data_IF_235499615413
#
_entry.id   IF_235499615413
#
_cell.length_a   1.000
_cell.length_b   1.000
_cell.length_c   1.000
_cell.angle_alpha   90.00
_cell.angle_beta   90.00
_cell.angle_gamma   90.00
#
_symmetry.space_group_name_H-M   'P 1'
#
loop_
_entity.id
_entity.type
_entity.pdbx_description
1 polymer ?
#
# COMPACT_ATOMS: atom_id res chain seq x y z
N UNK A 1 45.87 -47.98 26.61
CA UNK A 1 45.11 -47.19 25.66
C UNK A 1 45.01 -45.83 25.48
N UNK A 2 45.42 -45.13 24.97
CA UNK A 2 45.32 -43.56 25.57
C UNK A 2 44.51 -42.74 24.19
N UNK A 3 43.01 -42.86 24.87
CA UNK A 3 42.24 -42.10 23.99
C UNK A 3 42.63 -40.33 24.59
N UNK A 4 43.09 -39.81 23.31
CA UNK A 4 43.61 -38.49 23.03
C UNK A 4 42.05 -37.56 22.61
N UNK A 5 41.25 -37.40 23.74
CA UNK A 5 40.26 -36.02 23.04
C UNK A 5 40.63 -34.73 22.66
N UNK A 6 40.85 -34.40 21.13
CA UNK A 6 41.64 -33.50 20.94
C UNK A 6 40.01 -32.47 20.54
N UNK A 7 39.79 -31.64 21.16
CA UNK A 7 39.09 -30.50 21.09
C UNK A 7 39.05 -29.97 19.60
N UNK A 8 38.07 -30.37 18.49
CA UNK A 8 38.23 -29.74 17.17
C UNK A 8 37.39 -28.11 17.49
N UNK A 9 38.19 -27.00 17.86
CA UNK A 9 37.83 -25.78 17.97
C UNK A 9 37.75 -25.18 16.73
N UNK A 10 36.34 -25.65 15.74
CA UNK A 10 35.82 -24.76 14.53
C UNK A 10 35.10 -23.54 15.30
N UNK A 11 36.39 -22.35 14.85
CA UNK A 11 36.44 -21.21 14.99
C UNK A 11 35.10 -20.86 13.73
N UNK A 12 34.28 -20.97 13.91
CA UNK A 12 33.28 -20.15 13.02
C UNK A 12 33.05 -18.61 13.09
N UNK A 13 34.19 -17.99 12.83
CA UNK A 13 33.94 -16.88 12.54
C UNK A 13 33.73 -16.30 11.14
N UNK A 14 32.12 -16.61 10.99
CA UNK A 14 31.27 -16.08 10.13
C UNK A 14 31.56 -14.42 10.50
N UNK A 15 32.45 -13.65 10.45
CA UNK A 15 32.45 -12.17 9.95
C UNK A 15 32.60 -11.81 9.15
N UNK A 16 32.08 -12.30 7.90
CA UNK A 16 31.63 -11.57 6.63
C UNK A 16 32.27 -9.52 7.17
N UNK A 17 32.99 -9.42 7.16
CA UNK A 17 33.64 -8.24 6.98
C UNK A 17 33.38 -7.75 5.33
N UNK A 18 32.66 -6.76 5.14
CA UNK A 18 33.37 -6.44 4.14
C UNK A 18 34.15 -5.65 4.18
N UNK A 19 34.95 -5.71 3.59
CA UNK A 19 36.29 -5.52 3.48
C UNK A 19 35.90 -4.09 2.81
N UNK A 20 36.37 -2.64 3.49
CA UNK A 20 36.30 -1.23 2.83
C UNK A 20 37.46 -1.18 2.19
N UNK A 21 37.75 -0.65 0.91
CA UNK A 21 38.90 -0.07 0.04
C UNK A 21 38.91 1.63 0.52
N UNK A 22 38.16 2.39 0.66
CA UNK A 22 38.01 3.06 1.26
C UNK A 22 37.03 3.39 2.57
N UNK A 23 37.02 4.32 3.60
CA UNK A 23 36.59 4.64 4.77
C UNK A 23 36.55 5.83 5.39
N UNK A 24 35.74 6.51 6.49
CA UNK A 24 35.99 7.41 7.31
C UNK A 24 35.79 7.01 8.55
N UNK A 25 36.42 7.58 9.30
CA UNK A 25 35.77 6.85 10.90
C UNK A 25 35.12 8.21 11.55
N UNK A 26 34.11 7.85 12.64
CA UNK A 26 33.66 8.71 12.67
C UNK A 26 34.07 9.24 14.07
N UNK A 27 34.01 10.09 15.21
CA UNK A 27 34.90 10.58 16.23
C UNK A 27 34.86 9.72 17.74
N UNK A 28 33.65 8.18 17.56
CA UNK A 28 33.32 7.16 18.26
C UNK A 28 34.37 6.06 17.80
N UNK A 29 35.37 6.16 16.55
CA UNK A 29 36.16 4.98 15.85
C UNK A 29 35.46 4.15 15.11
N UNK A 30 34.07 4.19 15.13
CA UNK A 30 32.89 3.62 13.94
C UNK A 30 33.21 4.02 12.46
N UNK A 31 33.48 3.05 11.86
CA UNK A 31 32.94 3.30 10.24
C UNK A 31 31.90 3.81 9.58
N UNK A 32 32.56 4.87 8.52
CA UNK A 32 31.36 5.54 7.91
C UNK A 32 32.05 5.67 6.75
N UNK A 33 30.95 5.65 5.61
CA UNK A 33 30.86 5.89 3.99
C UNK A 33 32.27 4.79 3.53
N UNK A 34 31.92 3.31 3.68
CA UNK A 34 32.58 2.60 3.15
C UNK A 34 32.38 2.40 1.85
N UNK A 35 33.13 2.18 1.30
CA UNK A 35 33.59 1.64 -0.26
C UNK A 35 34.09 0.34 -0.16
N UNK A 36 33.38 -0.40 -0.84
CA UNK A 36 33.78 -2.01 -1.22
C UNK A 36 34.98 -1.96 -1.99
N UNK A 37 35.62 -3.67 -2.23
CA UNK A 37 36.19 -3.99 -3.60
C UNK A 37 36.01 -3.95 -5.04
N UNK A 38 34.47 -3.59 -5.35
CA UNK A 38 33.87 -3.60 -6.25
C UNK A 38 33.18 -2.39 -6.58
N UNK A 39 33.99 -1.18 -5.63
CA UNK A 39 33.50 -0.35 -5.65
C UNK A 39 31.59 -0.11 -5.36
N UNK A 40 31.22 -0.67 -4.37
CA UNK A 40 30.13 -0.78 -4.33
C UNK A 40 30.02 -0.19 -2.45
N UNK A 41 29.08 1.11 -2.33
CA UNK A 41 28.87 1.49 -1.20
C UNK A 41 28.15 0.60 0.00
N UNK A 42 28.46 0.57 1.33
CA UNK A 42 28.44 -0.17 2.51
C UNK A 42 28.30 -0.13 3.28
N UNK A 43 27.36 -0.24 4.72
CA UNK A 43 27.19 0.12 6.04
C UNK A 43 26.70 1.18 6.24
N UNK A 44 27.07 2.31 7.26
CA UNK A 44 26.59 3.12 7.48
C UNK A 44 27.42 4.77 6.12
N UNK A 45 26.27 5.18 6.13
CA UNK A 45 27.01 6.11 5.73
C UNK A 45 26.16 7.87 6.01
N UNK A 46 26.94 8.72 5.60
CA UNK A 46 26.42 10.11 5.68
C UNK A 46 26.58 11.34 4.85
N UNK A 47 25.90 11.57 4.18
CA UNK A 47 25.43 12.48 2.78
C UNK A 47 25.12 13.88 2.67
N UNK A 48 25.98 14.81 2.62
CA UNK A 48 25.93 16.12 2.89
C UNK A 48 25.69 16.57 1.18
N UNK A 49 24.38 17.24 1.41
CA UNK A 49 23.96 18.25 -0.18
C UNK A 49 24.12 19.28 0.56
N UNK A 50 25.39 20.07 -0.04
CA UNK A 50 25.85 21.66 -0.16
C UNK A 50 24.66 22.38 -0.75
N UNK A 51 24.13 23.71 0.45
CA UNK A 51 23.12 24.42 -0.21
C UNK A 51 23.45 25.41 -2.18
N UNK A 52 22.63 25.21 -2.70
CA UNK A 52 23.27 25.61 -4.57
C UNK A 52 21.54 26.19 -4.94
N UNK A 53 22.29 27.22 -5.63
CA UNK A 53 21.33 27.91 -6.44
C UNK A 53 19.99 28.10 -5.65
N UNK A 54 19.86 28.30 -4.18
CA UNK A 54 18.50 28.84 -3.51
C UNK A 54 18.16 27.48 -2.91
N UNK A 55 18.40 26.35 -3.10
CA UNK A 55 17.83 24.94 -2.44
C UNK A 55 18.37 24.82 -1.38
N UNK A 56 17.87 24.58 -0.48
CA UNK A 56 18.37 24.24 0.81
C UNK A 56 19.18 22.82 0.77
N UNK A 57 20.32 23.05 1.23
CA UNK A 57 21.11 21.96 1.76
C UNK A 57 20.61 20.82 2.92
N UNK A 58 21.44 19.53 3.04
CA UNK A 58 20.91 18.84 3.90
C UNK A 58 21.73 17.82 4.02
N UNK A 59 21.56 17.20 4.94
CA UNK A 59 22.43 15.82 5.63
C UNK A 59 21.63 14.58 5.57
N UNK A 60 22.43 13.51 5.03
CA UNK A 60 21.13 12.27 5.18
C UNK A 60 21.94 11.04 6.00
N UNK A 61 21.75 10.90 6.57
CA UNK A 61 22.51 9.56 7.21
C UNK A 61 21.67 8.37 7.34
N UNK A 62 21.76 7.27 6.95
CA UNK A 62 21.86 5.60 7.24
C UNK A 62 22.85 4.36 6.42
N UNK A 63 21.84 3.56 6.16
CA UNK A 63 22.83 2.23 5.60
C UNK A 63 22.43 2.59 4.17
N UNK A 64 23.66 1.85 3.29
CA UNK A 64 23.62 0.89 2.21
C UNK A 64 23.95 -0.28 1.87
N UNK A 65 23.68 -0.71 1.21
CA UNK A 65 23.46 -2.05 0.98
C UNK A 65 23.69 -2.21 -0.65
N UNK A 66 25.22 -2.60 -0.98
CA UNK A 66 25.76 -2.44 -2.60
C UNK A 66 24.99 -1.68 -3.50
N UNK A 67 25.51 -0.43 -2.94
CA UNK A 67 24.61 0.84 -3.46
C UNK A 67 23.58 1.51 -3.17
N UNK A 68 22.78 0.24 -2.65
CA UNK A 68 21.34 0.83 -2.67
C UNK A 68 20.75 1.00 -0.85
N UNK A 69 20.21 1.97 -0.50
CA UNK A 69 19.54 2.41 0.44
C UNK A 69 19.00 0.96 1.11
N UNK A 70 19.33 1.23 2.67
CA UNK A 70 18.69 0.01 3.17
C UNK A 70 18.41 0.46 4.73
N UNK A 71 17.02 -0.09 5.23
CA UNK A 71 16.81 -0.19 6.45
C UNK A 71 16.32 1.94 6.94
N UNK A 72 16.75 2.30 7.88
CA UNK A 72 15.75 3.40 8.38
C UNK A 72 17.04 4.22 7.79
N UNK A 73 16.89 5.77 7.04
CA UNK A 73 17.20 7.07 6.41
C UNK A 73 16.54 8.42 7.61
N UNK A 74 17.69 8.96 8.03
CA UNK A 74 17.53 10.22 8.66
C UNK A 74 18.32 11.27 7.43
N UNK A 75 17.10 12.09 7.28
CA UNK A 75 17.57 13.49 6.63
C UNK A 75 17.20 14.85 7.67
N UNK A 76 18.56 15.26 8.15
CA UNK A 76 18.46 16.52 8.78
C UNK A 76 18.41 18.11 7.58
N UNK A 77 18.22 19.10 8.15
CA UNK A 77 19.06 20.34 7.96
C UNK A 77 20.05 20.97 7.93
N UNK A 78 20.86 21.31 7.06
CA UNK A 78 21.94 21.71 7.63
C UNK A 78 22.50 22.60 9.38
N UNK A 79 21.28 22.91 9.43
CA UNK A 79 21.60 23.81 11.41
C UNK A 79 21.09 22.37 11.89
N UNK A 80 20.63 20.86 11.72
CA UNK A 80 20.37 19.99 12.66
C UNK A 80 19.16 19.17 12.75
N UNK A 81 18.30 19.92 12.71
CA UNK A 81 16.68 19.91 12.41
C UNK A 81 16.50 18.40 11.63
N UNK A 82 16.05 17.54 12.57
CA UNK A 82 15.10 16.19 11.52
C UNK A 82 13.74 17.04 10.47
N UNK A 83 14.59 16.49 9.13
CA UNK A 83 13.48 17.16 7.90
C UNK A 83 12.97 15.61 7.64
N UNK A 84 13.09 14.64 7.41
CA UNK A 84 12.92 13.37 6.63
C UNK A 84 13.26 12.33 8.11
N UNK A 85 12.56 11.49 7.85
CA UNK A 85 12.65 9.79 8.51
C UNK A 85 11.91 8.99 7.34
N UNK A 86 13.06 8.18 6.37
CA UNK A 86 12.21 7.18 5.44
C UNK A 86 12.92 6.21 5.72
N UNK A 87 11.86 5.02 5.63
CA UNK A 87 12.65 3.74 5.77
C UNK A 87 12.71 3.03 3.87
N UNK A 88 13.51 2.39 3.50
CA UNK A 88 13.97 2.04 2.37
C UNK A 88 14.36 0.45 2.56
N UNK A 89 13.96 -0.49 1.23
CA UNK A 89 14.76 -1.52 1.25
C UNK A 89 14.61 -1.83 -0.60
N UNK A 90 15.93 -2.39 -0.36
CA UNK A 90 16.54 -2.55 -2.13
C UNK A 90 17.00 -1.08 -2.84
N UNK A 91 17.08 0.22 -2.21
CA UNK A 91 17.24 1.46 -2.96
C UNK A 91 15.46 1.81 -2.75
N UNK A 92 14.26 1.26 -2.27
CA UNK A 92 13.03 1.51 -2.69
C UNK A 92 12.29 2.01 -1.18
N UNK A 93 11.28 3.28 -1.51
CA UNK A 93 10.94 3.77 -0.37
C UNK A 93 10.15 2.31 0.34
N UNK A 94 9.82 1.72 1.76
CA UNK A 94 9.35 0.66 2.25
C UNK A 94 9.10 0.80 4.08
N UNK A 95 7.66 0.97 3.97
CA UNK A 95 6.98 1.25 5.10
C UNK A 95 6.86 2.48 5.50
N UNK A 96 6.91 2.65 6.67
CA UNK A 96 6.01 3.91 7.14
C UNK A 96 7.53 4.93 7.06
N UNK A 97 6.94 6.43 6.03
CA UNK A 97 7.85 7.62 5.86
C UNK A 97 7.86 8.63 7.05
N UNK A 98 8.61 9.84 7.66
CA UNK A 98 7.48 10.61 8.39
C UNK A 98 8.68 11.80 7.49
N UNK A 99 7.97 13.25 7.76
CA UNK A 99 8.82 14.19 7.06
C UNK A 99 8.01 15.34 7.93
N UNK A 100 9.02 16.31 8.65
CA UNK A 100 8.93 16.99 9.36
C UNK A 100 9.22 18.80 8.98
N UNK A 101 8.18 19.55 9.43
CA UNK A 101 8.46 20.62 9.02
C UNK A 101 9.18 21.21 10.09
N UNK A 102 9.65 22.42 10.85
CA UNK A 102 10.21 23.10 11.96
C UNK A 102 8.82 22.95 12.98
N UNK A 103 7.56 23.43 12.70
CA UNK A 103 7.04 23.14 13.68
C UNK A 103 6.29 21.89 14.37
N UNK A 104 7.04 20.81 13.53
CA UNK A 104 6.62 19.08 14.09
C UNK A 104 6.27 18.41 12.54
N UNK A 105 5.63 17.01 12.57
CA UNK A 105 5.04 16.44 11.82
C UNK A 105 3.84 16.38 10.64
N UNK A 106 4.03 16.63 9.33
CA UNK A 106 3.98 17.45 8.51
C UNK A 106 2.84 16.36 7.93
N UNK A 107 3.72 15.01 7.63
CA UNK A 107 3.13 14.00 6.82
C UNK A 107 3.86 12.53 7.29
N UNK A 108 2.99 11.76 7.12
CA UNK A 108 3.01 10.58 7.37
C UNK A 108 2.81 9.63 6.29
N UNK A 109 3.78 9.08 5.78
CA UNK A 109 3.69 8.16 4.36
C UNK A 109 3.61 6.83 4.56
N UNK A 110 2.59 5.71 3.91
CA UNK A 110 2.64 4.42 3.49
C UNK A 110 3.22 3.80 2.45
N UNK A 111 4.60 3.11 2.50
CA UNK A 111 5.36 2.36 0.99
C UNK A 111 5.84 1.19 1.25
N UNK A 112 5.32 0.44 0.13
CA UNK A 112 5.57 -0.49 -0.28
C UNK A 112 6.79 -0.87 -1.40
N UNK A 113 8.11 -1.35 -0.50
CA UNK A 113 8.78 -1.57 -2.20
C UNK A 113 8.86 -2.75 -2.52
N UNK A 114 9.12 -3.03 -4.26
CA UNK A 114 8.51 -4.17 -4.74
C UNK A 114 10.52 -4.69 -4.99
N UNK A 115 11.29 -6.09 -4.93
CA UNK A 115 11.88 -6.32 -5.57
C UNK A 115 12.54 -5.98 -6.62
N UNK A 116 13.31 -4.86 -7.01
CA UNK A 116 14.04 -4.69 -8.51
C UNK A 116 14.95 -5.79 -8.92
N UNK A 117 15.43 -6.61 -8.44
CA UNK A 117 16.02 -7.81 -8.74
C UNK A 117 15.28 -9.15 -9.04
N UNK A 118 13.79 -8.63 -8.79
CA UNK A 118 12.70 -9.93 -9.49
C UNK A 118 12.06 -9.18 -10.92
N UNK A 119 12.18 -9.26 -12.19
CA UNK A 119 11.49 -8.43 -13.10
C UNK A 119 10.04 -8.75 -13.41
N UNK A 120 10.03 -10.26 -12.25
CA UNK A 120 7.79 -10.61 -12.75
C UNK A 120 7.62 -10.51 -11.30
N UNK A 121 6.57 -10.37 -11.65
CA UNK A 121 5.88 -11.18 -9.59
C UNK A 121 4.31 -11.86 -10.31
N UNK A 122 3.84 -12.77 -9.27
CA UNK A 122 3.05 -13.55 -10.04
C UNK A 122 2.01 -13.21 -9.07
N UNK A 123 0.51 -13.00 -9.72
CA UNK A 123 -0.59 -12.90 -8.85
C UNK A 123 -1.77 -14.02 -8.93
N UNK A 124 -1.97 -14.83 -8.07
CA UNK A 124 -3.12 -15.91 -8.31
C UNK A 124 -4.28 -14.88 -7.99
N UNK A 125 -5.19 -15.05 -9.19
CA UNK A 125 -6.43 -14.00 -9.26
C UNK A 125 -7.51 -15.09 -9.76
N UNK A 126 -8.83 -14.89 -8.85
CA UNK A 126 -9.67 -16.05 -8.97
C UNK A 126 -10.52 -15.53 -10.10
N UNK A 127 -10.97 -16.64 -10.96
CA UNK A 127 -11.92 -16.85 -12.15
C UNK A 127 -13.35 -16.39 -11.82
N UNK A 128 -14.11 -15.33 -12.27
CA UNK A 128 -14.88 -14.81 -11.82
C UNK A 128 -16.13 -15.95 -11.72
N UNK A 129 -16.10 -16.80 -12.86
CA UNK A 129 -17.15 -17.65 -12.89
C UNK A 129 -16.94 -18.78 -12.17
N UNK A 130 -15.79 -18.94 -11.25
CA UNK A 130 -15.35 -19.93 -10.57
C UNK A 130 -14.49 -19.59 -9.48
N UNK A 131 -15.21 -19.49 -8.07
CA UNK A 131 -14.60 -19.05 -7.02
C UNK A 131 -13.21 -19.53 -6.40
N UNK A 132 -13.53 -21.12 -6.94
CA UNK A 132 -12.19 -22.14 -6.60
C UNK A 132 -11.47 -22.58 -7.40
N UNK A 133 -11.20 -21.84 -8.46
CA UNK A 133 -10.52 -21.91 -9.76
C UNK A 133 -9.08 -20.35 -9.46
N UNK A 134 -8.38 -20.21 -9.55
CA UNK A 134 -7.35 -19.44 -9.60
C UNK A 134 -6.38 -19.60 -11.09
N UNK A 135 -5.95 -18.46 -11.55
CA UNK A 135 -5.39 -18.13 -12.52
C UNK A 135 -4.32 -17.63 -12.25
N UNK A 136 -2.80 -18.14 -12.31
CA UNK A 136 -1.33 -16.97 -12.11
C UNK A 136 -1.13 -16.65 -13.61
N UNK A 137 -1.29 -15.01 -13.09
CA UNK A 137 -0.49 -14.07 -13.79
C UNK A 137 0.25 -13.47 -13.60
N UNK A 138 1.08 -13.51 -14.69
CA UNK A 138 2.70 -12.82 -14.33
C UNK A 138 2.35 -11.38 -14.39
N UNK A 139 2.80 -10.60 -13.43
CA UNK A 139 2.43 -9.08 -13.97
C UNK A 139 4.44 -8.50 -13.44
N UNK A 140 4.18 -7.98 -14.91
CA UNK A 140 6.12 -6.78 -14.71
C UNK A 140 6.14 -6.28 -13.54
N UNK A 141 7.02 -6.62 -13.02
CA UNK A 141 8.12 -5.82 -11.93
C UNK A 141 8.81 -4.18 -12.26
N UNK A 142 7.97 -3.19 -12.07
CA UNK A 142 8.88 -1.93 -12.27
C UNK A 142 10.00 -1.66 -11.41
N UNK A 143 9.75 -2.61 -10.25
CA UNK A 143 10.90 -2.52 -9.20
C UNK A 143 10.71 -1.00 -8.31
N UNK A 144 9.45 -0.31 -8.42
CA UNK A 144 9.45 0.93 -8.11
C UNK A 144 8.84 0.83 -6.59
N UNK A 145 8.73 1.81 -5.85
CA UNK A 145 8.32 1.81 -4.31
C UNK A 145 6.42 2.12 -5.23
N UNK A 146 5.43 1.60 -4.10
CA UNK A 146 4.22 1.57 -4.25
C UNK A 146 3.29 2.35 -3.26
N UNK A 147 2.59 2.75 -3.11
CA UNK A 147 1.60 3.52 -2.17
C UNK A 147 0.96 2.46 -1.62
N UNK A 148 1.11 2.22 -0.22
CA UNK A 148 0.51 1.25 0.35
C UNK A 148 0.43 1.25 2.04
N UNK A 149 -1.31 1.18 2.95
CA UNK A 149 -0.76 1.66 3.93
C UNK A 149 -1.95 2.71 3.90
N UNK A 150 -2.04 3.32 5.14
CA UNK A 150 -2.17 4.54 5.70
C UNK A 150 -1.26 5.77 5.45
N UNK A 151 -1.91 6.83 5.24
CA UNK A 151 -1.56 8.48 4.75
C UNK A 151 -1.99 9.57 5.47
N UNK A 152 -1.26 10.25 6.02
CA UNK A 152 -1.57 10.77 7.11
C UNK A 152 -1.36 12.24 6.70
N UNK A 153 -1.67 13.47 6.11
CA UNK A 153 -1.21 14.64 6.42
C UNK A 153 -2.10 15.47 7.95
N UNK A 154 -1.09 16.57 7.51
CA UNK A 154 -1.30 17.23 9.38
C UNK A 154 -0.77 18.75 8.39
N UNK A 155 -1.67 19.70 9.67
CA UNK A 155 -1.52 21.12 9.30
C UNK A 155 -0.04 21.47 10.35
N UNK A 156 0.71 22.19 9.10
CA UNK A 156 2.09 22.65 9.06
C UNK A 156 2.16 23.53 10.88
N UNK A 157 1.06 24.52 11.19
CA UNK A 157 1.24 25.21 11.67
C UNK A 157 0.19 24.58 13.45
N UNK A 158 -0.94 24.09 13.15
CA UNK A 158 -0.95 23.35 14.55
C UNK A 158 -0.42 21.65 14.97
N UNK A 159 -0.19 21.62 14.09
CA UNK A 159 -0.17 19.40 14.13
C UNK A 159 -1.51 18.96 14.13
N UNK A 160 -2.40 19.57 13.87
CA UNK A 160 -4.06 18.98 13.40
C UNK A 160 -4.16 17.84 12.49
N UNK A 161 -4.21 16.69 12.87
CA UNK A 161 -4.62 15.54 11.67
C UNK A 161 -5.81 16.52 10.56
N UNK A 162 -5.17 16.66 9.35
CA UNK A 162 -6.09 17.46 8.24
C UNK A 162 -7.06 16.55 7.45
N UNK A 163 -5.79 15.26 7.37
CA UNK A 163 -6.71 13.79 6.45
C UNK A 163 -5.75 12.49 6.53
N UNK A 164 -6.80 11.62 5.83
CA UNK A 164 -6.50 10.16 6.24
C UNK A 164 -6.73 10.07 5.13
N UNK A 165 -5.51 9.21 4.43
CA UNK A 165 -6.46 8.24 2.97
C UNK A 165 -5.60 6.91 3.42
N UNK A 166 -6.29 6.18 2.55
CA UNK A 166 -5.81 4.61 2.76
C UNK A 166 -5.50 4.13 1.18
N UNK A 167 -4.02 3.47 1.04
CA UNK A 167 -4.23 3.57 -0.28
C UNK A 167 -3.51 1.75 -0.50
N UNK A 168 -4.01 0.54 -1.34
CA UNK A 168 -3.81 -0.28 -1.43
C UNK A 168 -3.23 -0.69 -2.91
N UNK A 169 -1.76 -0.82 -2.57
CA UNK A 169 -1.03 -1.20 -3.85
C UNK A 169 -1.32 -0.13 -4.87
N UNK A 170 -1.30 1.30 -4.58
CA UNK A 170 -0.90 2.16 -4.97
C UNK A 170 -2.73 3.07 -5.76
N UNK A 171 -3.54 2.25 -5.18
CA UNK A 171 -4.82 2.97 -5.63
C UNK A 171 -5.59 3.13 -4.10
N UNK A 172 -6.16 4.14 -4.31
CA UNK A 172 -6.93 4.96 -3.05
C UNK A 172 -7.85 3.31 -2.71
N UNK A 173 -7.80 3.28 -1.24
CA UNK A 173 -9.57 2.50 -0.90
C UNK A 173 -10.63 2.57 -1.22
N UNK A 174 -10.90 4.07 -1.26
CA UNK A 174 -12.28 4.44 -1.21
C UNK A 174 -12.90 4.16 -2.96
N UNK A 175 -11.75 4.58 -4.01
CA UNK A 175 -11.75 4.34 -5.13
C UNK A 175 -11.86 2.75 -5.20
N UNK A 176 -11.32 1.55 -4.40
CA UNK A 176 -11.67 0.43 -4.79
C UNK A 176 -13.11 -0.17 -4.47
N UNK A 177 -13.33 0.79 -3.57
CA UNK A 177 -14.98 0.17 -2.71
C UNK A 177 -16.16 0.76 -2.94
N UNK A 178 -15.87 1.89 -4.29
CA UNK A 178 -16.90 2.53 -5.48
C UNK A 178 -16.61 1.65 -6.52
N UNK A 179 -15.63 0.77 -6.80
CA UNK A 179 -15.47 0.15 -8.53
C UNK A 179 -16.35 -1.45 -7.94
N UNK A 180 -15.91 -1.40 -6.44
CA UNK A 180 -16.57 -2.65 -5.76
C UNK A 180 -18.51 -2.89 -5.55
N UNK A 181 -18.53 -1.50 -5.28
CA UNK A 181 -20.16 -1.52 -5.24
C UNK A 181 -20.49 -1.39 -6.90
N UNK A 182 -19.81 -0.55 -7.72
CA UNK A 182 -20.40 -0.84 -9.25
C UNK A 182 -20.75 -1.56 -9.76
N UNK A 183 -19.58 -2.76 -9.81
CA UNK A 183 -19.98 -4.21 -10.12
C UNK A 183 -20.44 -5.53 -9.40
N UNK A 184 -20.76 -4.84 -8.22
CA UNK A 184 -22.13 -5.78 -7.31
C UNK A 184 -23.22 -5.24 -7.95
N UNK A 185 -23.38 -3.73 -8.52
CA UNK A 185 -24.72 -3.33 -9.04
C UNK A 185 -24.73 -3.77 -10.75
N UNK A 186 -24.35 -4.28 -11.13
CA UNK A 186 -24.03 -4.88 -12.36
C UNK A 186 -24.32 -6.36 -12.47
N UNK A 187 -24.19 -6.74 -11.06
CA UNK A 187 -24.08 -8.72 -11.19
C UNK A 187 -25.77 -8.80 -10.51
N UNK A 188 -26.40 -8.12 -10.26
CA UNK A 188 -27.51 -8.48 -9.90
C UNK A 188 -28.51 -9.22 -11.67
N UNK A 189 -29.16 -10.36 -11.34
CA UNK A 189 -29.55 -11.21 -12.01
C UNK A 189 -29.98 -10.27 -13.46
N UNK A 190 -30.23 -10.25 -14.43
CA UNK A 190 -30.83 -10.09 -15.37
C UNK A 190 -31.98 -11.05 -15.38
N UNK A 191 -32.93 -10.37 -14.42
CA UNK A 191 -34.30 -11.15 -14.46
C UNK A 191 -34.98 -11.30 -15.35
N UNK A 192 -35.55 -12.14 -16.02
CA UNK A 192 -36.16 -12.19 -17.95
C UNK A 192 -37.19 -11.56 -17.96
N UNK A 193 -37.34 -9.66 -18.75
CA UNK A 193 -37.99 -8.85 -19.26
C UNK A 193 -39.08 -9.83 -20.18
N UNK A 194 -40.10 -10.85 -19.18
CA UNK A 194 -41.32 -11.03 -19.33
C UNK A 194 -42.55 -10.44 -18.66
N UNK A 195 -42.98 -9.58 -19.65
CA UNK A 195 -43.91 -7.92 -19.03
C UNK A 195 -44.95 -9.28 -18.31
N UNK A 196 -44.87 -8.54 -17.20
CA UNK A 196 -46.54 -8.77 -16.44
C UNK A 196 -46.77 -7.69 -16.22
N UNK A 197 -47.90 -7.45 -16.80
CA UNK A 197 -48.62 -5.89 -16.72
C UNK A 197 -49.33 -6.30 -15.39
N UNK A 198 -48.97 -4.40 -14.44
CA UNK A 198 -48.99 -4.29 -13.34
C UNK A 198 -50.43 -4.20 -12.96
N UNK A 199 -50.86 -5.75 -12.50
CA UNK A 199 -52.28 -5.21 -12.15
C UNK A 199 -52.28 -4.50 -10.78
N UNK A 200 -52.99 -2.79 -11.08
CA UNK A 200 -53.21 -1.86 -10.23
C UNK A 200 -54.49 -2.49 -8.95
N UNK A 201 -54.03 -2.06 -7.93
CA UNK A 201 -54.46 -2.66 -7.07
C UNK A 201 -55.60 -1.86 -7.05
N UNK A 202 -57.11 -2.99 -6.73
CA UNK A 202 -58.17 -2.07 -6.14
C UNK A 202 -58.42 -1.47 -5.45
N UNK A 203 -58.96 -0.58 -4.50
CA UNK A 203 -59.65 -0.23 -3.36
C UNK A 203 -60.07 -1.05 -2.57
N UNK A 204 -60.37 -1.35 -1.28
CA UNK A 204 -60.97 -2.43 -0.61
C UNK A 204 -62.50 -2.54 -0.58
N UNK A 205 -63.33 -1.15 -0.90
CA UNK A 205 -64.53 -0.52 -0.98
C UNK A 205 -64.87 -1.72 -2.54
N UNK A 206 -64.19 -1.62 -3.13
CA UNK A 206 -64.23 -2.29 -4.62
C UNK A 206 -64.57 -3.53 -4.52
N UNK A 207 -63.62 -4.30 -3.56
CA UNK A 207 -63.43 -5.79 -3.27
C UNK A 207 -64.72 -5.96 -2.51
N UNK A 208 -65.31 -5.44 -2.16
CA UNK A 208 -66.25 -5.57 -0.86
C UNK A 208 -67.92 -5.33 -1.76
N UNK A 209 -67.41 -4.61 -2.35
CA UNK A 209 -68.66 -4.57 -3.64
C UNK A 209 -68.78 -5.67 -3.98
N UNK A 210 -67.66 -6.12 -4.78
CA UNK A 210 -67.42 -7.12 -5.70
C UNK A 210 -67.61 -8.67 -5.19
N UNK A 211 -67.51 -8.72 -4.04
CA UNK A 211 -67.77 -10.09 -2.70
C UNK A 211 -69.16 -9.83 -2.51
N UNK A 212 -69.67 -8.83 -2.14
CA UNK A 212 -71.39 -8.68 -2.37
C UNK A 212 -71.85 -9.09 -3.77
N UNK A 213 -71.37 -8.86 -5.01
CA UNK A 213 -72.36 -8.95 -6.19
C UNK A 213 -71.94 -10.29 -6.46
N UNK A 214 -71.21 -10.66 -6.27
CA UNK A 214 -70.71 -12.64 -6.22
C UNK A 214 -71.68 -13.22 -5.88
N UNK A 215 -72.42 -13.18 -4.84
CA UNK A 215 -73.62 -13.61 -4.17
C UNK A 215 -74.70 -13.74 -4.87
N UNK A 216 -74.92 -12.80 -5.98
CA UNK A 216 -75.99 -12.39 -6.92
C UNK A 216 -75.74 -12.73 -8.57
N UNK A 217 -74.79 -13.63 -8.60
CA UNK A 217 -74.54 -13.59 -9.89
C UNK A 217 -74.50 -12.50 -10.68
N UNK A 218 -74.16 -11.64 -10.73
CA UNK A 218 -74.05 -10.29 -11.19
C UNK A 218 -72.58 -10.09 -11.92
N UNK A 219 -72.28 -9.47 -12.93
CA UNK A 219 -70.76 -8.95 -13.34
C UNK A 219 -70.14 -7.99 -12.51
N UNK A 220 -68.87 -8.30 -12.52
CA UNK A 220 -67.61 -7.97 -11.18
C UNK A 220 -66.99 -6.83 -12.18
N UNK A 221 -67.05 -5.65 -11.39
CA UNK A 221 -66.66 -4.15 -12.03
C UNK A 221 -64.65 -4.23 -11.60
N UNK A 222 -64.45 -4.46 -12.74
CA UNK A 222 -62.76 -4.40 -13.06
C UNK A 222 -61.85 -3.36 -13.33
N UNK A 223 -62.61 -2.60 -13.21
CA UNK A 223 -61.88 -0.94 -13.64
C UNK A 223 -60.93 -0.42 -14.70
N UNK A 224 -61.35 -1.19 -15.92
CA UNK A 224 -61.02 -1.25 -17.42
C UNK A 224 -62.22 -0.07 -18.16
N UNK A 225 -62.11 0.75 -17.94
CA UNK A 225 -62.83 1.49 -19.26
C UNK A 225 -62.28 1.16 -20.26
N UNK A 226 -62.81 0.69 -21.47
CA UNK A 226 -62.95 0.35 -22.77
C UNK A 226 -62.09 0.86 -23.55
N UNK A 227 -61.20 0.48 -24.59
CA UNK A 227 -60.31 1.22 -25.65
C UNK A 227 -61.36 2.58 -25.92
#
# INVERSE_FOLDING_TARGET
>A
MRFLLLPLLIFSVNTIFSQCKSYKLSSNGDTLNCVDFNDLKQGRWIVTTPKLRGEPGFEAEGVFKNNRKEGLWRTFNLMGDLIAQENFKWGNKNGRCLYFTIAGLEREESWRAVNPDKAFDTLDVVDPGNPNLYERIVVKNDGNSIKHGIWKTYSPNTGVLIETEEYIMGKLKSEIDAEKINTLAISKPIADTTKKQASKILPKEVLDFNKKQSKKNKPVVTGRTGN
#
